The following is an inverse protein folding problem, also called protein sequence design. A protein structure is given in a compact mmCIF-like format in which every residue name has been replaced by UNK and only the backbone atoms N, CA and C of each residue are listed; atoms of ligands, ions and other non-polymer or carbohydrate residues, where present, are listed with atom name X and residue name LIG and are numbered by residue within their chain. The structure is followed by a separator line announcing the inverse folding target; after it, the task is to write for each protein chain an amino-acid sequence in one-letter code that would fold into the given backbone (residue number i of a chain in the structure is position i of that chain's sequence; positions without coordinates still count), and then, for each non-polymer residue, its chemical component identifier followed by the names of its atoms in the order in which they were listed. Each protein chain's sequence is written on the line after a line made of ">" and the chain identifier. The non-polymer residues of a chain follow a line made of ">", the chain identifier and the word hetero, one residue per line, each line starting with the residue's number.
data_IF_784048228765
#
_entry.id   IF_784048228765
#
_cell.length_a   1.000
_cell.length_b   1.000
_cell.length_c   1.000
_cell.angle_alpha   90.00
_cell.angle_beta   90.00
_cell.angle_gamma   90.00
#
_symmetry.space_group_name_H-M   'P 1'
#
loop_
_entity.id
_entity.type
_entity.pdbx_description
1 polymer ?
#
# COMPACT_ATOMS: atom_id res chain seq x y z
N UNK A 1 -6.56 -24.04 -35.40
CA UNK A 1 -6.58 -23.19 -33.95
C UNK A 1 -5.84 -24.40 -32.52
N UNK A 2 -4.92 -23.71 -31.77
CA UNK A 2 -4.57 -24.80 -31.27
C UNK A 2 -5.55 -24.90 -29.85
N UNK A 3 -5.96 -26.22 -29.47
CA UNK A 3 -6.72 -26.86 -29.00
C UNK A 3 -6.87 -26.02 -27.28
N UNK A 4 -5.68 -25.59 -26.94
CA UNK A 4 -5.62 -25.13 -25.69
C UNK A 4 -5.79 -23.79 -25.51
N UNK A 5 -6.11 -23.15 -26.64
CA UNK A 5 -6.54 -21.78 -26.51
C UNK A 5 -8.12 -21.62 -27.19
N UNK A 6 -8.57 -22.79 -27.82
CA UNK A 6 -9.71 -22.71 -27.64
C UNK A 6 -10.54 -23.39 -26.38
N UNK A 7 -10.26 -24.28 -25.67
CA UNK A 7 -10.13 -24.55 -24.05
C UNK A 7 -10.34 -23.64 -23.23
N UNK A 8 -9.50 -22.66 -23.12
CA UNK A 8 -9.40 -21.39 -22.20
C UNK A 8 -10.27 -20.17 -22.64
N UNK A 9 -10.52 -20.25 -24.19
CA UNK A 9 -11.83 -19.16 -24.02
C UNK A 9 -12.81 -19.61 -23.90
N UNK A 10 -13.12 -20.77 -23.66
CA UNK A 10 -14.48 -21.54 -23.20
C UNK A 10 -14.37 -21.11 -22.04
N UNK A 11 -13.42 -21.48 -20.67
CA UNK A 11 -12.98 -20.78 -19.55
C UNK A 11 -13.27 -19.37 -19.43
N UNK A 12 -12.51 -18.98 -19.81
CA UNK A 12 -12.81 -17.51 -19.99
C UNK A 12 -14.54 -16.85 -19.50
N UNK A 13 -15.26 -17.44 -21.10
CA UNK A 13 -16.31 -17.83 -21.68
C UNK A 13 -17.27 -17.72 -20.14
N UNK A 14 -17.32 -18.72 -19.53
CA UNK A 14 -17.57 -19.65 -18.24
C UNK A 14 -17.72 -18.86 -16.95
N UNK A 15 -16.43 -18.21 -17.00
CA UNK A 15 -15.92 -17.48 -15.95
C UNK A 15 -17.17 -16.13 -15.51
N UNK A 16 -17.04 -15.71 -16.87
CA UNK A 16 -17.91 -14.40 -17.21
C UNK A 16 -19.90 -14.93 -17.11
N UNK A 17 -19.82 -15.98 -17.00
CA UNK A 17 -21.41 -15.92 -16.51
C UNK A 17 -21.32 -16.77 -15.09
N UNK A 18 -20.55 -16.23 -13.99
CA UNK A 18 -20.36 -16.61 -12.89
C UNK A 18 -20.36 -15.52 -12.18
N UNK A 19 -21.67 -14.88 -11.48
CA UNK A 19 -22.20 -13.99 -10.76
C UNK A 19 -21.22 -13.23 -9.90
N UNK A 20 -20.83 -14.48 -9.23
CA UNK A 20 -19.79 -14.59 -7.89
C UNK A 20 -18.67 -13.67 -8.18
N UNK A 21 -17.96 -14.35 -9.00
CA UNK A 21 -16.62 -13.60 -9.61
C UNK A 21 -16.78 -11.92 -10.11
N UNK A 22 -17.70 -12.00 -11.01
CA UNK A 22 -17.91 -10.42 -11.78
C UNK A 22 -18.32 -9.96 -10.17
N UNK A 23 -19.36 -10.27 -9.62
CA UNK A 23 -19.43 -9.23 -8.33
C UNK A 23 -18.15 -8.86 -7.12
N UNK A 24 -17.69 -9.70 -7.21
CA UNK A 24 -15.99 -10.02 -6.46
C UNK A 24 -15.42 -8.85 -7.22
N UNK A 25 -15.27 -8.97 -8.08
CA UNK A 25 -14.29 -7.64 -9.38
C UNK A 25 -14.75 -6.80 -9.44
N UNK A 26 -16.03 -6.43 -9.22
CA UNK A 26 -17.00 -5.12 -9.06
C UNK A 26 -16.35 -4.82 -8.05
N UNK A 27 -16.77 -5.34 -6.55
CA UNK A 27 -16.50 -4.99 -5.45
C UNK A 27 -15.02 -4.49 -5.37
N UNK A 28 -14.48 -4.84 -6.08
CA UNK A 28 -12.36 -5.03 -5.98
C UNK A 28 -12.32 -3.74 -7.03
N UNK A 29 -13.15 -3.36 -7.83
CA UNK A 29 -13.37 -2.29 -8.37
C UNK A 29 -13.42 -0.88 -8.21
N UNK A 30 -14.54 -0.99 -7.15
CA UNK A 30 -15.49 -0.34 -6.93
C UNK A 30 -14.17 0.32 -5.37
N UNK A 31 -13.92 -0.07 -4.88
CA UNK A 31 -12.78 0.10 -3.66
C UNK A 31 -11.43 0.32 -4.23
N UNK A 32 -11.35 0.33 -5.16
CA UNK A 32 -9.88 1.10 -6.00
C UNK A 32 -10.36 2.28 -6.33
N UNK A 33 -11.45 2.25 -7.17
CA UNK A 33 -11.85 3.97 -7.34
C UNK A 33 -12.35 4.22 -6.36
N UNK A 34 -12.69 3.97 -4.83
CA UNK A 34 -12.99 5.02 -4.48
C UNK A 34 -12.21 5.17 -2.84
N UNK A 35 -11.25 4.33 -3.38
CA UNK A 35 -10.08 4.57 -2.22
C UNK A 35 -9.75 5.70 -1.71
N UNK A 36 -9.03 6.67 -2.61
CA UNK A 36 -8.97 8.35 -2.99
C UNK A 36 -9.79 9.39 -2.33
N UNK A 37 -11.26 8.86 -2.59
CA UNK A 37 -12.39 9.69 -1.96
C UNK A 37 -12.75 9.51 -0.72
N UNK A 38 -13.00 8.21 -0.90
CA UNK A 38 -12.72 7.83 1.15
C UNK A 38 -11.75 8.73 1.99
N UNK A 39 -10.46 8.50 1.52
CA UNK A 39 -9.46 9.39 2.40
C UNK A 39 -9.27 10.53 1.83
N UNK A 40 -9.62 11.31 1.30
CA UNK A 40 -9.68 13.00 1.51
C UNK A 40 -10.73 13.36 2.27
N UNK A 41 -12.48 12.16 2.11
CA UNK A 41 -13.22 12.62 3.61
C UNK A 41 -13.20 12.41 4.63
N UNK A 42 -12.33 11.17 4.64
CA UNK A 42 -11.80 10.68 6.11
C UNK A 42 -10.98 12.08 6.66
N UNK A 43 -9.75 12.34 6.24
CA UNK A 43 -9.08 13.50 6.39
C UNK A 43 -9.47 14.73 6.79
N UNK A 44 -10.67 15.02 5.98
CA UNK A 44 -11.52 16.32 6.07
C UNK A 44 -11.84 16.59 7.48
N UNK A 45 -12.30 14.78 8.08
CA UNK A 45 -13.23 14.89 9.06
C UNK A 45 -12.49 14.48 10.61
N UNK A 46 -10.83 13.97 10.18
CA UNK A 46 -10.14 13.66 10.99
C UNK A 46 -8.35 14.13 11.15
N UNK A 47 -8.53 15.02 10.52
CA UNK A 47 -7.70 16.60 10.06
C UNK A 47 -7.90 17.05 11.63
N UNK A 48 -7.67 17.41 12.84
CA UNK A 48 -7.50 18.24 13.74
C UNK A 48 -7.28 19.74 13.26
N UNK A 49 -6.33 20.23 12.55
CA UNK A 49 -6.32 21.64 11.85
C UNK A 49 -7.03 21.61 10.86
N UNK A 50 -7.99 20.96 10.32
CA UNK A 50 -8.80 21.64 9.67
C UNK A 50 -10.34 21.64 10.06
N UNK A 51 -10.08 21.59 11.50
CA UNK A 51 -11.42 22.64 12.56
C UNK A 51 -11.20 23.93 12.40
N UNK A 52 -11.06 24.49 11.35
CA UNK A 52 -11.25 26.09 11.21
C UNK A 52 -11.90 26.89 12.28
N UNK A 53 -11.56 26.84 13.15
CA UNK A 53 -12.03 27.88 14.42
C UNK A 53 -11.82 27.34 15.92
N UNK A 54 -10.73 26.60 15.87
CA UNK A 54 -10.00 26.11 17.60
C UNK A 54 -8.71 27.50 17.80
N UNK A 55 -9.20 28.61 18.31
CA UNK A 55 -8.02 29.66 18.74
C UNK A 55 -7.73 28.90 19.79
N UNK A 56 -6.19 28.81 19.93
CA UNK A 56 -5.57 28.52 20.64
C UNK A 56 -4.78 29.67 21.11
N UNK A 57 -5.28 30.31 22.61
CA UNK A 57 -4.57 31.61 23.15
C UNK A 57 -3.87 31.42 24.00
N UNK A 58 -2.44 31.54 23.50
CA UNK A 58 -1.19 31.47 24.45
C UNK A 58 -0.41 32.11 24.90
N UNK A 59 -0.36 32.15 26.47
CA UNK A 59 0.44 33.20 27.10
C UNK A 59 2.04 32.84 26.75
N UNK A 60 2.14 34.32 26.29
CA UNK A 60 4.43 34.11 26.65
C UNK A 60 4.65 35.61 27.39
N UNK A 61 5.86 34.86 27.54
CA UNK A 61 6.53 35.99 29.16
C UNK A 61 7.97 34.80 29.06
N UNK A 62 8.41 36.17 29.77
CA UNK A 62 9.95 35.97 29.54
C UNK A 62 10.83 36.80 28.79
N UNK A 63 12.16 36.41 28.49
CA UNK A 63 13.24 37.44 27.81
C UNK A 63 12.93 36.95 26.18
N UNK A 64 12.44 36.18 25.78
CA UNK A 64 11.93 36.22 24.03
C UNK A 64 10.74 36.29 23.59
N UNK A 65 9.85 37.26 24.94
CA UNK A 65 8.56 37.71 24.44
C UNK A 65 7.97 37.94 22.86
N UNK A 66 8.72 38.70 22.54
CA UNK A 66 8.86 39.65 20.92
C UNK A 66 8.78 38.88 19.40
N UNK A 67 9.88 37.84 20.03
CA UNK A 67 10.32 36.75 19.13
C UNK A 67 9.38 35.87 18.91
N UNK A 68 8.58 35.25 19.92
CA UNK A 68 7.72 34.67 20.34
C UNK A 68 5.93 35.01 19.91
N UNK A 69 6.21 36.33 20.20
CA UNK A 69 4.48 36.59 19.38
C UNK A 69 4.40 36.62 18.14
N UNK A 70 6.26 37.27 17.59
CA UNK A 70 6.22 37.37 15.85
C UNK A 70 5.59 36.04 15.59
N UNK A 71 6.92 34.86 15.73
CA UNK A 71 6.25 33.55 15.56
C UNK A 71 4.76 32.88 15.57
N UNK A 72 3.97 33.26 16.25
CA UNK A 72 2.62 33.24 16.83
C UNK A 72 1.52 33.93 15.71
N UNK A 73 2.15 35.20 15.65
CA UNK A 73 1.26 35.33 14.44
C UNK A 73 1.21 35.21 13.02
N UNK A 74 2.21 34.21 12.77
CA UNK A 74 2.69 33.57 11.19
C UNK A 74 1.68 32.37 11.57
N UNK A 75 1.09 31.60 12.31
CA UNK A 75 0.48 30.64 12.39
C UNK A 75 -1.19 30.52 12.68
N UNK A 76 -1.46 30.37 11.98
CA UNK A 76 -2.99 30.11 11.58
C UNK A 76 -3.85 29.29 12.95
N UNK A 77 -4.52 30.07 13.77
CA UNK A 77 -4.99 29.71 14.63
C UNK A 77 -4.70 29.56 16.10
N UNK A 78 -3.52 30.68 16.53
CA UNK A 78 -2.96 30.80 17.40
C UNK A 78 -2.54 32.34 18.02
N UNK A 79 -3.13 32.40 19.02
CA UNK A 79 -2.90 34.00 19.42
C UNK A 79 -1.72 33.70 20.85
N UNK A 80 -0.85 34.63 20.51
CA UNK A 80 -0.05 35.32 21.87
C UNK A 80 -0.52 35.99 22.60
N UNK A 81 -0.48 36.04 23.46
CA UNK A 81 -0.69 37.07 25.34
C UNK A 81 0.25 37.35 25.80
N UNK A 82 1.05 38.33 25.60
CA UNK A 82 2.05 39.07 26.79
C UNK A 82 1.21 38.99 28.08
N UNK A 83 2.58 38.69 28.79
CA UNK A 83 2.31 38.35 30.30
C UNK A 83 3.56 38.90 31.25
N UNK A 84 3.28 39.55 32.13
CA UNK A 84 4.75 40.53 32.76
C UNK A 84 5.94 39.28 33.30
N UNK A 85 5.35 38.48 34.09
CA UNK A 85 6.27 37.37 34.99
C UNK A 85 5.04 35.81 34.33
N UNK A 86 6.08 34.86 34.80
CA UNK A 86 6.12 33.84 34.50
C UNK A 86 4.70 32.98 35.68
N UNK A 87 4.21 34.01 36.93
CA UNK A 87 3.82 33.66 37.85
C UNK A 87 1.85 33.72 37.21
N UNK A 88 1.54 35.36 36.83
CA UNK A 88 1.01 35.73 36.27
C UNK A 88 0.37 34.98 34.85
N UNK A 89 1.49 34.34 34.01
CA UNK A 89 1.03 33.63 32.91
C UNK A 89 0.16 31.80 33.38
N UNK A 90 1.22 32.04 34.72
CA UNK A 90 0.52 30.19 35.41
C UNK A 90 -1.15 30.14 35.53
N UNK A 91 -1.31 31.36 36.65
CA UNK A 91 -2.25 31.86 37.29
C UNK A 91 -3.53 31.99 35.88
N UNK A 92 -3.09 32.77 34.41
CA UNK A 92 -3.96 32.49 33.64
C UNK A 92 -4.02 31.46 32.93
N UNK A 93 -3.34 30.43 32.93
CA UNK A 93 -3.45 28.85 32.21
C UNK A 93 -4.56 28.48 33.97
N UNK A 94 -4.12 28.04 34.68
CA UNK A 94 -4.70 27.79 35.79
C UNK A 94 -6.29 28.40 35.97
N UNK A 95 -6.68 29.56 35.84
CA UNK A 95 -7.96 30.18 35.42
C UNK A 95 -8.42 29.73 34.00
N UNK A 96 -7.92 29.20 33.36
CA UNK A 96 -8.58 28.66 31.87
C UNK A 96 -8.89 30.17 31.12
N UNK A 97 -7.85 30.98 31.54
CA UNK A 97 -7.91 32.36 30.68
C UNK A 97 -7.33 32.07 29.36
N UNK A 98 -5.98 31.04 29.19
CA UNK A 98 -5.23 30.59 28.08
C UNK A 98 -4.84 29.47 28.38
N UNK A 99 -5.20 28.50 26.80
CA UNK A 99 -4.53 27.58 26.50
C UNK A 99 -3.47 26.82 26.94
N UNK A 100 -2.24 27.45 26.73
CA UNK A 100 -0.90 26.94 26.78
C UNK A 100 -0.21 27.94 27.22
N UNK A 101 1.12 27.72 28.09
CA UNK A 101 2.00 28.70 28.38
C UNK A 101 3.14 28.50 27.39
N UNK A 102 4.00 29.62 27.14
CA UNK A 102 5.58 29.60 26.43
C UNK A 102 6.30 30.46 27.06
N UNK A 103 7.36 30.36 28.37
CA UNK A 103 8.39 30.18 28.63
C UNK A 103 9.52 30.62 27.91
N UNK A 104 9.99 31.91 27.16
CA UNK A 104 10.98 32.16 26.42
C UNK A 104 12.07 33.05 27.34
N UNK A 105 13.55 31.63 27.70
CA UNK A 105 14.40 32.65 28.47
C UNK A 105 15.82 32.51 27.32
N UNK A 106 16.58 33.14 27.26
CA UNK A 106 17.66 33.66 26.62
C UNK A 106 19.11 32.86 27.87
N UNK A 107 19.63 31.46 27.05
CA UNK A 107 20.48 31.05 27.50
C UNK A 107 21.93 30.74 26.41
N UNK A 108 22.87 31.05 26.85
CA UNK A 108 23.90 30.75 25.80
C UNK A 108 24.11 31.15 24.36
N UNK A 109 23.48 32.24 24.26
CA UNK A 109 23.33 32.79 23.12
C UNK A 109 21.39 32.06 22.46
N UNK A 110 21.04 31.18 23.00
CA UNK A 110 19.97 30.53 22.46
C UNK A 110 19.04 31.01 23.16
N UNK A 111 17.80 30.76 22.42
CA UNK A 111 16.55 30.79 22.74
C UNK A 111 15.44 29.43 23.65
N UNK A 112 15.44 29.01 24.55
CA UNK A 112 15.15 28.30 25.20
C UNK A 112 13.50 27.97 25.96
N UNK A 113 12.89 27.45 25.11
CA UNK A 113 11.03 27.87 25.32
C UNK A 113 10.70 26.09 25.83
N UNK A 114 10.78 26.52 27.68
CA UNK A 114 9.48 25.78 27.98
C UNK A 114 8.06 25.71 28.11
N UNK A 115 7.32 24.75 27.74
CA UNK A 115 6.09 24.88 26.94
C UNK A 115 5.02 24.04 27.47
N UNK A 116 4.07 24.71 28.56
CA UNK A 116 3.24 24.01 29.49
C UNK A 116 2.00 23.49 28.76
N UNK A 117 0.88 22.79 28.55
CA UNK A 117 0.20 22.44 28.18
C UNK A 117 -0.94 21.85 28.86
N UNK A 118 -2.34 21.59 28.85
CA UNK A 118 -3.06 20.81 29.53
C UNK A 118 -2.90 19.31 29.28
N UNK A 119 -3.03 18.54 30.34
CA UNK A 119 -2.89 16.81 30.45
C UNK A 119 -4.37 16.36 30.01
N UNK A 120 -5.02 17.05 29.01
CA UNK A 120 -6.47 16.61 27.84
C UNK A 120 -6.42 16.16 26.81
N UNK A 121 -6.50 14.47 26.70
CA UNK A 121 -5.96 13.60 25.40
C UNK A 121 -6.25 14.50 23.91
N UNK A 122 -7.43 14.89 23.73
CA UNK A 122 -7.51 15.66 22.48
C UNK A 122 -7.08 16.67 22.11
N UNK A 123 -7.55 17.66 23.04
CA UNK A 123 -7.35 19.09 23.01
C UNK A 123 -5.69 19.41 23.19
N UNK A 124 -4.99 18.64 24.11
CA UNK A 124 -3.76 18.80 24.12
C UNK A 124 -2.73 18.32 22.94
N UNK A 125 -3.21 17.47 21.98
CA UNK A 125 -2.84 17.18 20.90
C UNK A 125 -2.88 18.21 19.49
N UNK A 126 -4.43 19.07 19.94
CA UNK A 126 -4.52 19.96 19.24
C UNK A 126 -2.94 21.65 19.14
N UNK A 127 -3.47 21.51 20.70
CA UNK A 127 -2.60 22.62 21.18
C UNK A 127 -0.98 22.46 20.90
N UNK A 128 -0.74 21.40 20.91
CA UNK A 128 0.83 20.80 20.71
C UNK A 128 1.89 20.90 19.53
N UNK A 129 0.41 20.46 18.25
CA UNK A 129 0.24 20.84 16.96
C UNK A 129 0.72 22.39 16.48
N UNK A 130 0.07 22.92 17.04
CA UNK A 130 -0.29 24.00 16.85
C UNK A 130 1.21 24.98 17.32
N UNK A 131 1.57 25.04 18.99
CA UNK A 131 2.87 25.20 19.22
C UNK A 131 3.97 24.56 18.72
N UNK A 132 3.88 23.35 18.29
CA UNK A 132 4.99 23.23 17.54
C UNK A 132 5.30 23.92 16.15
N UNK A 133 4.30 24.28 15.60
CA UNK A 133 4.20 25.13 14.57
C UNK A 133 4.60 26.35 14.69
N UNK A 134 4.61 27.18 16.01
CA UNK A 134 4.80 28.08 16.32
C UNK A 134 6.64 28.31 16.47
N UNK A 135 6.89 27.31 17.27
CA UNK A 135 8.56 26.70 17.37
C UNK A 135 9.42 26.08 16.33
N UNK A 136 8.37 26.30 15.37
CA UNK A 136 9.32 25.75 14.01
C UNK A 136 9.25 27.33 13.20
N UNK A 137 8.24 28.07 13.25
CA UNK A 137 8.69 29.37 12.57
C UNK A 137 9.57 30.19 13.39
N UNK A 138 9.80 30.86 15.15
CA UNK A 138 10.24 30.94 15.69
C UNK A 138 11.90 30.34 15.44
N UNK A 139 12.38 29.36 15.13
CA UNK A 139 13.44 28.35 14.59
C UNK A 139 14.21 28.92 13.59
N UNK A 140 12.79 28.95 12.01
CA UNK A 140 13.25 29.22 11.32
C UNK A 140 13.62 30.57 10.77
N UNK A 141 12.96 31.89 11.88
CA UNK A 141 13.54 33.52 11.88
C UNK A 141 14.65 33.42 12.51
N UNK A 142 14.66 32.67 13.46
CA UNK A 142 16.22 32.62 14.07
C UNK A 142 17.43 32.24 13.54
N UNK A 143 17.45 31.72 12.74
CA UNK A 143 18.10 30.38 11.83
C UNK A 143 18.49 31.95 10.63
N UNK A 144 17.24 32.34 9.75
CA UNK A 144 17.53 33.50 9.19
C UNK A 144 18.25 34.52 9.37
N UNK A 145 17.96 34.59 10.66
CA UNK A 145 18.69 36.24 11.27
C UNK A 145 19.69 36.26 11.53
N UNK A 146 20.53 34.35 11.84
CA UNK A 146 21.62 34.00 12.09
C UNK A 146 22.84 33.87 10.71
N UNK A 147 21.95 33.49 9.48
CA UNK A 147 22.20 33.11 8.41
C UNK A 147 24.00 34.13 7.83
N UNK A 148 23.81 35.19 8.07
CA UNK A 148 25.02 36.12 7.95
C UNK A 148 26.39 35.55 8.85
N UNK A 149 26.26 35.31 9.61
CA UNK A 149 27.50 34.54 10.59
C UNK A 149 27.92 33.41 10.11
N UNK A 150 27.36 32.33 8.66
CA UNK A 150 27.88 31.39 8.72
C UNK A 150 28.44 31.84 7.58
N UNK A 151 29.87 31.27 7.57
CA UNK A 151 30.76 31.33 5.81
C UNK A 151 30.47 30.27 5.08
N UNK A 152 29.71 29.39 5.09
CA UNK A 152 29.49 28.67 4.10
C UNK A 152 28.06 28.36 4.14
N UNK A 153 26.46 28.75 3.02
CA UNK A 153 25.50 28.36 3.18
C UNK A 153 25.03 27.35 3.70
N UNK A 154 23.88 26.57 3.83
CA UNK A 154 23.64 25.76 4.01
C UNK A 154 22.97 25.02 2.63
N UNK A 155 22.84 23.58 2.64
CA UNK A 155 22.37 23.07 1.37
C UNK A 155 20.58 23.52 1.88
N UNK A 156 20.11 24.05 0.63
CA UNK A 156 18.77 24.37 0.28
C UNK A 156 17.92 23.41 0.87
N UNK A 157 16.94 23.41 1.73
CA UNK A 157 15.94 22.67 2.19
C UNK A 157 15.19 22.09 0.67
N UNK A 158 14.76 21.13 0.08
CA UNK A 158 14.17 21.16 -1.12
C UNK A 158 12.78 21.44 -0.78
N UNK A 159 12.12 22.29 -1.44
CA UNK A 159 10.62 22.25 -1.73
C UNK A 159 9.53 21.40 -0.95
N UNK A 160 9.23 21.07 0.05
CA UNK A 160 9.06 20.05 0.76
C UNK A 160 7.19 19.93 -0.18
N UNK A 161 7.87 18.91 -1.06
CA UNK A 161 6.64 18.51 -1.91
C UNK A 161 5.80 18.01 -0.89
N UNK A 162 4.73 17.91 -1.04
CA UNK A 162 3.62 17.89 -0.40
C UNK A 162 3.50 16.25 -0.60
N UNK A 163 4.21 15.11 0.41
CA UNK A 163 4.05 14.28 0.73
C UNK A 163 3.19 13.56 0.85
N UNK A 164 1.61 13.05 0.12
CA UNK A 164 1.01 12.27 0.25
C UNK A 164 0.65 11.86 1.00
N UNK A 165 0.12 12.08 2.36
CA UNK A 165 0.52 11.36 3.55
C UNK A 165 0.30 9.51 3.61
N UNK A 166 -0.16 9.64 2.81
CA UNK A 166 -0.29 8.26 2.05
C UNK A 166 0.35 7.45 1.17
N UNK A 167 1.27 8.00 0.92
CA UNK A 167 2.55 7.52 -0.53
C UNK A 167 3.00 6.12 -0.23
N UNK A 168 3.50 6.08 1.45
CA UNK A 168 4.05 4.74 1.95
C UNK A 168 2.96 3.61 1.49
N UNK A 169 1.72 4.09 1.91
CA UNK A 169 0.94 2.92 2.29
C UNK A 169 0.19 2.61 0.56
N UNK A 170 0.18 3.62 -0.04
CA UNK A 170 0.19 3.17 -1.32
C UNK A 170 0.70 2.27 -2.17
N UNK A 171 1.89 2.75 -1.78
CA UNK A 171 3.18 2.04 -2.86
C UNK A 171 3.21 0.92 -2.33
N UNK A 172 3.37 0.58 -0.92
CA UNK A 172 4.15 -1.21 0.35
C UNK A 172 2.63 -1.49 0.65
N UNK A 173 1.40 -1.05 0.42
CA UNK A 173 0.58 -1.36 0.59
C UNK A 173 -0.75 -2.19 -0.71
N UNK A 174 -0.80 -0.70 -0.94
CA UNK A 174 -2.30 -0.84 -1.95
C UNK A 174 -1.89 -1.69 -3.33
N UNK A 175 -0.92 -1.08 -3.91
CA UNK A 175 -0.23 -1.82 -5.21
C UNK A 175 -0.31 -3.07 -4.91
N UNK A 176 0.70 -3.43 -4.20
CA UNK A 176 1.22 -4.85 -3.77
C UNK A 176 -0.09 -5.94 -3.71
N UNK A 177 -0.93 -5.77 -2.66
CA UNK A 177 -2.57 -6.65 -2.37
C UNK A 177 -3.15 -6.43 -3.90
N UNK A 178 -3.20 -5.34 -4.59
CA UNK A 178 -3.35 -5.45 -6.15
C UNK A 178 -2.65 -6.19 -7.14
N UNK A 179 -1.72 -6.38 -6.83
CA UNK A 179 -0.68 -7.19 -8.04
C UNK A 179 -1.09 -8.68 -7.64
N UNK A 180 -0.97 -9.25 -6.58
CA UNK A 180 -1.29 -10.82 -5.98
C UNK A 180 -2.07 -11.36 -5.34
N UNK A 181 -2.96 -10.48 -4.87
CA UNK A 181 -4.80 -11.21 -4.98
C UNK A 181 -5.34 -11.70 -6.17
N UNK A 182 -4.72 -11.24 -7.31
CA UNK A 182 -5.73 -11.73 -8.58
C UNK A 182 -4.91 -13.13 -8.41
N UNK A 183 -3.72 -13.46 -8.47
CA UNK A 183 -2.96 -14.77 -8.35
C UNK A 183 -3.70 -15.50 -7.71
N UNK A 184 -3.63 -15.73 -6.49
CA UNK A 184 -4.18 -16.07 -5.44
C UNK A 184 -5.64 -16.90 -5.63
N UNK A 185 -6.58 -15.94 -5.84
CA UNK A 185 -7.76 -16.23 -6.07
C UNK A 185 -7.90 -17.14 -7.74
N UNK A 186 -6.64 -16.91 -8.85
CA UNK A 186 -6.69 -17.98 -10.12
C UNK A 186 -6.20 -18.92 -9.31
N UNK A 187 -5.41 -19.29 -8.79
CA UNK A 187 -5.27 -20.60 -8.28
C UNK A 187 -5.89 -21.50 -7.43
N UNK A 188 -6.81 -20.69 -6.46
CA UNK A 188 -8.45 -21.14 -6.02
C UNK A 188 -9.49 -21.96 -6.95
N UNK A 189 -9.70 -21.30 -8.07
CA UNK A 189 -10.17 -21.33 -9.49
C UNK A 189 -9.79 -22.44 -10.06
N UNK A 190 -8.68 -22.57 -10.08
CA UNK A 190 -7.74 -23.50 -10.75
C UNK A 190 -8.14 -24.75 -10.19
N UNK A 191 -8.04 -25.24 -8.73
CA UNK A 191 -8.66 -26.17 -8.26
C UNK A 191 -9.80 -26.49 -8.09
N UNK A 192 -10.80 -25.59 -8.12
CA UNK A 192 -12.08 -26.05 -8.50
C UNK A 192 -12.64 -26.53 -9.70
N UNK A 193 -12.02 -25.80 -10.76
CA UNK A 193 -12.42 -25.85 -12.28
C UNK A 193 -11.73 -27.13 -12.05
N UNK A 194 -10.51 -27.80 -12.19
CA UNK A 194 -10.02 -29.19 -12.32
C UNK A 194 -11.09 -30.24 -11.57
N UNK A 195 -11.12 -30.07 -10.04
CA UNK A 195 -11.61 -31.01 -9.43
C UNK A 195 -13.05 -31.32 -9.35
N UNK A 196 -13.50 -30.29 -10.06
CA UNK A 196 -15.01 -30.51 -10.47
C UNK A 196 -15.14 -31.37 -12.00
N UNK A 197 -14.01 -31.31 -12.75
CA UNK A 197 -13.86 -32.29 -13.79
C UNK A 197 -13.47 -33.46 -13.30
N UNK A 198 -13.09 -33.76 -12.74
CA UNK A 198 -12.62 -35.07 -12.09
C UNK A 198 -13.47 -35.68 -11.62
N UNK A 199 -14.43 -35.00 -10.52
CA UNK A 199 -15.42 -35.59 -9.38
C UNK A 199 -16.75 -35.77 -10.50
N UNK A 200 -17.17 -34.84 -11.56
CA UNK A 200 -17.97 -35.30 -12.79
C UNK A 200 -17.78 -36.31 -13.53
N UNK A 201 -16.73 -37.02 -13.50
CA UNK A 201 -16.22 -38.30 -14.52
C UNK A 201 -16.04 -37.36 -15.82
N UNK A 202 -16.31 -36.31 -16.10
CA UNK A 202 -16.11 -35.35 -17.59
C UNK A 202 -14.71 -35.34 -18.00
N UNK A 203 -13.78 -35.59 -16.89
CA UNK A 203 -12.32 -35.77 -17.94
C UNK A 203 -12.23 -37.09 -18.43
N UNK A 204 -13.54 -38.21 -18.27
CA UNK A 204 -13.03 -39.89 -18.83
C UNK A 204 -14.22 -39.63 -20.44
N UNK A 205 -15.25 -38.77 -20.50
CA UNK A 205 -15.86 -38.34 -21.81
C UNK A 205 -15.19 -37.37 -22.45
N UNK A 206 -14.08 -36.77 -21.93
CA UNK A 206 -13.22 -35.73 -22.59
C UNK A 206 -12.30 -36.62 -23.46
N UNK A 207 -11.72 -37.86 -23.00
CA UNK A 207 -11.18 -39.18 -23.54
C UNK A 207 -11.62 -39.42 -24.71
N UNK A 208 -12.78 -39.08 -25.56
CA UNK A 208 -12.91 -39.32 -26.19
C UNK A 208 -13.34 -37.84 -27.64
N UNK A 209 -13.22 -37.10 -27.02
CA UNK A 209 -12.23 -35.63 -28.07
C UNK A 209 -11.00 -35.96 -28.22
N UNK A 210 -10.49 -35.78 -29.51
CA UNK A 210 -9.34 -35.43 -30.27
C UNK A 210 -8.14 -34.44 -29.32
N UNK A 211 -8.64 -34.34 -28.03
CA UNK A 211 -7.08 -32.99 -27.11
C UNK A 211 -7.58 -34.29 -26.17
N UNK A 212 -5.67 -34.32 -25.57
CA UNK A 212 -5.15 -34.72 -24.67
C UNK A 212 -5.08 -34.19 -23.15
N UNK A 213 -5.67 -35.04 -21.97
CA UNK A 213 -5.89 -34.59 -20.76
C UNK A 213 -4.61 -33.20 -20.40
N UNK A 214 -3.31 -33.41 -21.01
CA UNK A 214 -2.45 -31.91 -20.98
C UNK A 214 -3.45 -30.74 -21.82
N UNK A 215 -3.44 -31.29 -22.44
CA UNK A 215 -4.12 -29.71 -23.36
C UNK A 215 -5.43 -29.62 -22.90
N UNK A 216 -6.09 -30.11 -22.04
CA UNK A 216 -7.09 -29.76 -21.01
C UNK A 216 -6.82 -28.81 -20.02
N UNK A 217 -5.92 -29.60 -19.21
CA UNK A 217 -5.44 -28.73 -18.32
C UNK A 217 -4.16 -27.41 -18.35
N UNK A 218 -3.63 -27.21 -19.00
CA UNK A 218 -2.55 -26.20 -19.79
C UNK A 218 -4.12 -24.90 -20.52
N UNK A 219 -4.98 -25.63 -21.02
CA UNK A 219 -5.79 -24.46 -21.18
C UNK A 219 -6.25 -24.24 -20.14
N UNK A 220 -6.36 -24.84 -19.10
CA UNK A 220 -7.31 -24.15 -18.08
C UNK A 220 -6.15 -23.20 -17.37
N UNK A 221 -5.01 -23.62 -17.04
CA UNK A 221 -4.17 -23.07 -16.18
C UNK A 221 -3.60 -21.90 -17.33
N UNK A 222 -3.70 -21.76 -18.61
CA UNK A 222 -3.39 -20.53 -19.34
C UNK A 222 -4.76 -19.28 -19.02
N UNK A 223 -6.32 -20.02 -19.14
CA UNK A 223 -6.91 -18.79 -19.18
C UNK A 223 -7.03 -18.45 -17.56
N UNK A 224 -6.24 -19.02 -16.31
CA UNK A 224 -6.14 -18.80 -15.10
C UNK A 224 -5.28 -17.82 -15.33
N UNK A 225 -4.34 -17.73 -15.40
CA UNK A 225 -2.92 -17.48 -15.71
C UNK A 225 -3.01 -15.84 -16.11
N UNK A 226 -3.85 -15.81 -17.69
CA UNK A 226 -4.02 -14.91 -18.26
C UNK A 226 -4.97 -13.69 -17.66
N UNK A 227 -6.10 -14.27 -16.92
CA UNK A 227 -6.80 -13.46 -16.04
C UNK A 227 -6.20 -12.54 -15.29
N UNK A 228 -5.40 -13.02 -14.38
CA UNK A 228 -4.47 -12.07 -13.63
C UNK A 228 -3.81 -10.85 -14.19
N UNK A 229 -2.70 -11.27 -15.24
CA UNK A 229 -2.58 -9.66 -15.79
C UNK A 229 -3.33 -8.91 -16.05
N UNK A 230 -4.86 -9.31 -17.23
CA UNK A 230 -5.41 -8.43 -17.24
C UNK A 230 -6.41 -7.82 -16.17
N UNK A 231 -6.53 -8.60 -14.95
CA UNK A 231 -6.76 -7.68 -13.91
C UNK A 231 -6.10 -6.84 -13.12
N UNK A 232 -4.66 -6.99 -13.42
CA UNK A 232 -3.69 -5.91 -12.88
C UNK A 232 -3.41 -4.82 -13.14
N UNK A 233 -3.36 -5.47 -15.29
CA UNK A 233 -3.61 -3.83 -16.00
C UNK A 233 -4.90 -2.93 -15.54
N UNK A 234 -5.87 -3.33 -15.53
CA UNK A 234 -7.41 -2.99 -15.57
C UNK A 234 -7.08 -1.92 -13.80
N UNK A 235 -6.62 -2.44 -12.71
CA UNK A 235 -6.65 -2.10 -11.25
C UNK A 235 -5.83 -0.65 -11.37
N UNK A 236 -3.97 -1.10 -12.69
CA UNK A 236 -3.27 0.05 -12.29
C UNK A 236 -3.82 1.24 -13.32
N UNK A 237 -4.29 0.66 -14.61
CA UNK A 237 -4.95 2.19 -15.00
C UNK A 237 -6.37 2.73 -14.17
N UNK A 238 -6.80 2.13 -13.28
CA UNK A 238 -7.52 2.71 -12.27
C UNK A 238 -6.94 3.85 -11.31
N UNK A 239 -6.23 3.37 -11.58
CA UNK A 239 -5.07 4.11 -10.24
C UNK A 239 -4.58 5.37 -10.96
N UNK A 240 -3.96 4.77 -11.81
CA UNK A 240 -3.64 6.35 -12.65
C UNK A 240 -4.82 7.28 -13.35
N UNK A 241 -6.51 6.64 -13.50
CA UNK A 241 -7.34 7.39 -13.66
C UNK A 241 -7.79 8.40 -12.29
N UNK A 242 -7.37 7.59 -11.10
CA UNK A 242 -7.64 8.04 -9.70
C UNK A 242 -6.41 8.93 -9.14
N UNK A 243 -5.68 9.63 -9.95
CA UNK A 243 -4.31 10.80 -9.98
C UNK A 243 -2.95 9.87 -9.67
N UNK A 244 -3.42 8.45 -8.78
CA UNK A 244 -2.26 7.87 -8.51
C UNK A 244 -1.11 7.29 -10.26
N UNK A 245 0.32 7.73 -9.92
CA UNK A 245 0.89 7.23 -10.71
C UNK A 245 1.60 6.24 -10.66
N UNK A 246 1.55 5.44 -11.31
CA UNK A 246 2.48 4.00 -11.55
C UNK A 246 3.56 3.92 -12.19
N UNK A 247 4.50 3.65 -11.72
CA UNK A 247 5.40 3.45 -12.94
C UNK A 247 5.88 1.87 -13.00
N UNK A 248 6.62 1.13 -14.47
CA UNK A 248 7.66 -0.22 -14.44
C UNK A 248 6.06 -0.73 -14.93
N UNK A 249 4.75 -0.42 -15.04
CA UNK A 249 3.91 -1.39 -15.17
C UNK A 249 3.95 -2.44 -16.55
N UNK A 250 4.86 -2.90 -17.51
CA UNK A 250 5.41 -3.19 -18.06
C UNK A 250 5.80 -4.86 -17.19
N UNK A 251 6.99 -4.17 -16.17
CA UNK A 251 7.31 -5.00 -14.98
C UNK A 251 6.33 -5.49 -13.90
N UNK A 252 5.77 -4.62 -13.34
CA UNK A 252 4.69 -5.02 -12.88
C UNK A 252 3.71 -6.34 -13.31
N UNK A 253 3.58 -6.56 -14.79
CA UNK A 253 2.57 -7.49 -15.23
C UNK A 253 3.10 -8.74 -15.39
N UNK A 254 4.81 -8.77 -16.01
CA UNK A 254 5.88 -9.67 -16.12
C UNK A 254 5.75 -10.03 -14.67
N UNK A 255 5.91 -9.55 -13.72
CA UNK A 255 5.97 -10.13 -12.10
C UNK A 255 4.52 -11.20 -12.31
N UNK A 256 3.69 -10.37 -12.19
CA UNK A 256 2.38 -10.81 -11.67
C UNK A 256 1.57 -12.03 -12.64
N UNK A 257 2.34 -12.24 -13.79
CA UNK A 257 2.13 -12.91 -14.37
C UNK A 257 2.84 -14.47 -13.85
N UNK A 258 3.98 -14.02 -13.72
CA UNK A 258 5.05 -15.22 -13.46
C UNK A 258 4.39 -15.22 -11.93
N UNK A 259 4.00 -14.58 -11.09
CA UNK A 259 2.98 -15.37 -9.58
C UNK A 259 2.37 -16.29 -10.18
N UNK A 260 0.99 -15.55 -11.00
CA UNK A 260 0.24 -16.61 -11.27
C UNK A 260 0.55 -17.87 -11.78
N UNK A 261 1.64 -17.80 -12.71
CA UNK A 261 1.98 -19.22 -13.53
C UNK A 261 2.71 -19.99 -12.00
N UNK A 262 3.27 -19.83 -10.84
CA UNK A 262 3.46 -20.24 -9.88
C UNK A 262 2.26 -20.51 -9.56
N UNK A 263 1.44 -20.27 -8.98
CA UNK A 263 0.44 -20.22 -8.32
C UNK A 263 -0.39 -21.40 -8.42
N UNK A 264 -0.66 -20.87 -10.19
CA UNK A 264 -1.67 -21.51 -11.24
C UNK A 264 -1.14 -23.32 -11.18
N UNK A 265 0.15 -23.42 -11.52
CA UNK A 265 1.04 -24.62 -11.52
C UNK A 265 0.97 -25.45 -9.83
N UNK A 266 1.05 -24.91 -8.42
CA UNK A 266 0.96 -25.23 -7.37
C UNK A 266 -0.39 -25.94 -7.20
N UNK A 267 -1.23 -25.18 -7.80
CA UNK A 267 -2.80 -25.54 -7.62
C UNK A 267 -3.23 -26.77 -8.54
N UNK A 268 -2.68 -26.71 -9.68
CA UNK A 268 -3.27 -27.65 -11.02
C UNK A 268 -2.30 -28.63 -10.23
N UNK A 269 -0.81 -29.08 -9.76
CA UNK A 269 -0.48 -29.75 -9.32
C UNK A 269 -1.28 -30.56 -7.76
N UNK A 270 -1.83 -29.92 -6.83
CA UNK A 270 -2.71 -30.21 -5.88
C UNK A 270 -3.50 -30.57 -6.27
N UNK A 271 -4.30 -30.02 -7.22
CA UNK A 271 -5.74 -30.83 -7.87
C UNK A 271 -5.81 -32.38 -8.09
N UNK A 272 -4.52 -32.91 -9.05
CA UNK A 272 -4.33 -33.68 -9.42
C UNK A 272 -3.37 -34.59 -8.37
N UNK A 273 -3.14 -34.49 -7.56
CA UNK A 273 -2.48 -35.18 -6.00
C UNK A 273 -3.57 -35.46 -4.70
N UNK A 274 -4.61 -34.76 -4.94
CA UNK A 274 -5.40 -34.67 -4.23
C UNK A 274 -6.91 -34.79 -4.61
N UNK A 275 -7.62 -35.83 -4.40
CA UNK A 275 -8.79 -35.81 -5.47
C UNK A 275 -9.80 -34.83 -4.67
N UNK A 276 -9.79 -34.93 -3.77
CA UNK A 276 -11.14 -34.31 -2.33
C UNK A 276 -10.59 -33.05 -2.40
N UNK A 277 -11.47 -31.93 -3.18
CA UNK A 277 -11.56 -30.59 -3.16
C UNK A 277 -11.11 -29.91 -2.12
N UNK A 278 -11.83 -30.22 -1.01
CA UNK A 278 -11.69 -30.03 0.48
C UNK A 278 -10.30 -29.72 0.53
N UNK A 279 -9.32 -30.74 0.89
CA UNK A 279 -8.07 -31.28 1.07
C UNK A 279 -7.69 -30.26 0.10
N UNK A 280 -7.38 -30.59 -1.42
CA UNK A 280 -6.97 -29.61 -2.23
C UNK A 280 -6.76 -28.00 -1.60
N UNK A 281 -7.72 -27.49 -1.77
CA UNK A 281 -8.01 -25.98 -1.17
C UNK A 281 -7.36 -26.23 0.29
N UNK A 282 -7.54 -26.57 1.46
CA UNK A 282 -6.34 -26.77 2.06
C UNK A 282 -4.86 -26.69 2.11
N UNK A 283 -4.46 -27.85 1.75
CA UNK A 283 -2.99 -28.15 0.74
C UNK A 283 -3.08 -26.45 0.01
N UNK A 284 -3.53 -26.11 -0.27
CA UNK A 284 -3.35 -24.90 -1.23
C UNK A 284 -3.50 -23.85 -0.49
N UNK A 285 -3.73 -23.56 0.61
CA UNK A 285 -3.55 -22.37 1.41
C UNK A 285 -2.73 -22.32 2.64
N UNK A 286 -2.47 -23.39 3.16
CA UNK A 286 -1.39 -23.71 3.53
C UNK A 286 0.32 -23.64 2.30
N UNK A 287 0.14 -24.20 0.88
CA UNK A 287 1.48 -24.47 0.51
C UNK A 287 1.52 -22.41 -0.11
N UNK A 288 0.23 -21.73 -0.29
CA UNK A 288 0.33 -20.26 -0.66
C UNK A 288 0.89 -19.16 1.13
N UNK A 289 0.48 -19.88 2.05
CA UNK A 289 0.88 -19.05 3.22
C UNK A 289 2.51 -19.33 3.44
N UNK A 290 3.05 -20.80 3.16
CA UNK A 290 4.74 -21.38 3.35
C UNK A 290 5.08 -20.08 2.20
N UNK A 291 4.68 -20.47 0.77
CA UNK A 291 4.94 -19.90 -0.14
C UNK A 291 5.11 -17.87 -0.30
N UNK A 292 4.24 -17.18 0.20
CA UNK A 292 4.07 -15.92 0.61
C UNK A 292 4.69 -15.58 1.69
N UNK A 293 4.83 -16.43 2.73
CA UNK A 293 5.77 -16.33 4.46
C UNK A 293 7.34 -16.40 4.02
N UNK A 294 7.39 -17.80 2.99
CA UNK A 294 8.70 -18.10 2.73
C UNK A 294 9.37 -16.73 1.92
N UNK A 295 8.41 -16.16 1.44
CA UNK A 295 8.77 -15.28 0.53
C UNK A 295 9.70 -14.19 0.60
N UNK A 296 8.28 -13.50 1.90
CA UNK A 296 8.82 -12.40 2.91
C UNK A 296 9.78 -12.22 3.53
N UNK A 297 10.33 -13.40 3.62
CA UNK A 297 11.85 -13.64 4.29
C UNK A 297 13.12 -13.69 3.23
N UNK A 298 12.97 -13.02 2.52
CA UNK A 298 14.04 -13.22 1.30
C UNK A 298 14.57 -11.11 1.56
N UNK A 299 15.80 -10.83 1.77
CA UNK A 299 15.85 -9.70 1.44
C UNK A 299 15.52 -8.75 0.38
N UNK A 300 14.94 -9.63 -0.60
CA UNK A 300 14.40 -9.22 -1.76
C UNK A 300 13.38 -9.76 -2.21
N UNK A 301 12.94 -9.31 -1.53
CA UNK A 301 11.24 -10.57 -1.97
C UNK A 301 10.40 -9.82 -2.62
N UNK A 302 9.32 -10.19 -3.41
CA UNK A 302 8.47 -9.92 -4.59
C UNK A 302 8.15 -9.05 -4.42
N UNK A 303 6.90 -8.36 -3.00
CA UNK A 303 6.90 -7.56 -2.55
C UNK A 303 7.07 -6.54 -2.26
N UNK A 304 8.12 -6.13 -2.26
CA UNK A 304 9.48 -4.62 -2.26
C UNK A 304 9.63 -4.86 -3.72
N UNK A 305 10.01 -5.58 -4.34
CA UNK A 305 10.23 -5.71 -6.11
C UNK A 305 9.00 -4.50 -6.50
N UNK A 306 7.69 -5.42 -6.15
CA UNK A 306 6.54 -4.25 -6.42
C UNK A 306 6.45 -3.02 -6.01
N UNK A 307 6.56 -2.78 -5.03
CA UNK A 307 6.75 -1.35 -4.57
C UNK A 307 7.45 -0.68 -5.18
N UNK A 308 9.20 -0.87 -5.25
CA UNK A 308 10.12 -0.39 -5.76
C UNK A 308 9.33 -0.31 -7.32
N UNK A 309 9.10 -0.91 -7.87
CA UNK A 309 8.81 -1.28 -9.59
C UNK A 309 7.57 -0.06 -9.74
N UNK A 310 6.85 0.11 -8.92
CA UNK A 310 5.54 0.96 -8.55
C UNK A 310 5.94 2.74 -8.83
N UNK A 311 7.04 2.64 -8.20
CA UNK A 311 7.74 4.16 -7.89
C UNK A 311 8.93 4.65 -8.86
N UNK A 312 9.10 4.07 -9.98
CA UNK A 312 10.02 3.99 -10.66
C UNK A 312 11.96 3.73 -9.75
N UNK A 313 11.99 2.92 -8.86
CA UNK A 313 12.77 2.90 -8.12
C UNK A 313 13.71 1.56 -8.42
N UNK A 314 13.73 0.95 -9.46
CA UNK A 314 13.77 -0.33 -9.97
C UNK A 314 15.39 -0.21 -10.48
N UNK A 315 16.14 -0.98 -9.35
CA UNK A 315 17.69 -1.65 -9.55
C UNK A 315 17.87 -2.86 -10.40
N UNK A 316 18.96 -2.68 -10.39
CA UNK A 316 19.36 -4.15 -10.78
C UNK A 316 19.13 -5.25 -10.40
N UNK A 317 19.25 -5.55 -8.96
CA UNK A 317 18.24 -6.08 -7.97
C UNK A 317 16.66 -6.59 -8.10
N UNK A 318 16.01 -5.57 -8.14
CA UNK A 318 14.43 -5.56 -8.68
C UNK A 318 14.59 -6.06 -9.61
N UNK A 319 15.51 -6.18 -10.53
CA UNK A 319 15.38 -6.54 -12.15
C UNK A 319 15.87 -8.15 -12.14
N UNK A 320 16.56 -8.32 -11.52
CA UNK A 320 16.71 -10.14 -11.40
C UNK A 320 15.83 -10.61 -10.05
N UNK A 321 15.43 -9.74 -9.05
CA UNK A 321 14.10 -10.45 -8.79
C UNK A 321 13.05 -10.92 -10.01
N UNK A 322 12.48 -10.00 -10.81
CA UNK A 322 11.70 -10.47 -11.44
C UNK A 322 12.08 -11.75 -12.67
N UNK A 323 13.38 -11.76 -13.12
CA UNK A 323 13.75 -12.55 -13.96
C UNK A 323 13.87 -13.71 -13.07
N UNK A 324 13.88 -14.12 -11.80
CA UNK A 324 14.31 -15.16 -10.81
C UNK A 324 12.32 -15.70 -10.59
N UNK A 325 11.84 -15.02 -10.42
CA UNK A 325 10.58 -15.36 -10.36
C UNK A 325 9.57 -15.82 -11.52
N UNK A 326 10.22 -14.68 -12.48
CA UNK A 326 9.54 -15.50 -14.00
C UNK A 326 10.44 -17.11 -14.32
N UNK A 327 11.90 -17.26 -14.00
CA UNK A 327 12.54 -18.50 -14.03
C UNK A 327 11.76 -19.45 -13.75
N UNK A 328 11.32 -19.17 -12.00
CA UNK A 328 10.48 -20.38 -11.03
C UNK A 328 9.20 -20.35 -11.81
N UNK A 329 8.75 -19.87 -12.19
CA UNK A 329 7.16 -19.66 -12.77
C UNK A 329 7.59 -20.68 -13.90
N UNK A 330 8.19 -20.57 -15.06
CA UNK A 330 9.00 -21.61 -16.19
C UNK A 330 8.78 -22.94 -15.09
N UNK A 331 10.04 -22.97 -14.45
CA UNK A 331 10.02 -24.30 -14.23
C UNK A 331 8.77 -25.15 -12.93
N UNK A 332 8.06 -24.75 -12.53
CA UNK A 332 6.88 -24.98 -11.87
C UNK A 332 6.00 -25.36 -12.60
N UNK A 333 5.50 -24.51 -13.79
CA UNK A 333 4.91 -25.25 -14.71
C UNK A 333 5.11 -26.02 -15.42
N UNK A 334 6.52 -26.32 -15.89
CA UNK A 334 7.10 -27.61 -16.51
C UNK A 334 7.09 -28.62 -15.41
N UNK A 335 7.60 -28.49 -14.47
CA UNK A 335 7.18 -29.85 -12.69
C UNK A 335 5.93 -30.18 -12.98
N UNK A 336 4.78 -29.66 -13.52
CA UNK A 336 3.27 -29.41 -13.05
C UNK A 336 3.16 -30.52 -14.46
N UNK A 337 3.55 -30.07 -15.62
CA UNK A 337 3.20 -30.70 -16.63
C UNK A 337 3.71 -32.20 -16.34
N UNK A 338 4.91 -32.39 -15.85
CA UNK A 338 5.40 -33.96 -15.82
C UNK A 338 4.47 -34.55 -14.59
N UNK A 339 3.83 -33.91 -13.56
CA UNK A 339 3.13 -34.50 -12.73
C UNK A 339 1.85 -35.02 -13.47
N UNK A 340 1.18 -34.19 -14.30
CA UNK A 340 -0.32 -34.36 -15.03
C UNK A 340 0.16 -35.66 -15.93
N UNK A 341 1.30 -35.54 -17.30
CA UNK A 341 1.58 -36.63 -17.89
C UNK A 341 1.48 -37.95 -17.16
N UNK A 342 2.36 -37.94 -15.75
CA UNK A 342 1.97 -39.21 -14.84
C UNK A 342 1.57 -39.55 -14.16
N UNK A 343 0.38 -38.70 -14.37
CA UNK A 343 -0.88 -39.29 -13.58
C UNK A 343 -1.98 -39.21 -14.51
N UNK A 344 -1.70 -39.62 -16.07
CA UNK A 344 -2.21 -40.14 -16.99
C UNK A 344 -1.74 -41.31 -17.41
N UNK A 345 -2.60 -42.21 -17.47
CA UNK A 345 -2.62 -43.64 -18.27
C UNK A 345 -1.88 -43.55 -19.45
#
# INVERSE_FOLDING_TARGET
>A
MDNRVTIARREIAGLRAEKTILLALGIQLFIAAFSSFLVVGLVSMYDPGALEGAQVETAVTGEAVAELEAAAADVEGVRARPYADSDAAAAAFADGRVDAVLVGTRRDGRIHVDATVPDSNVETTVIVVQLRSVLRTLEAAERDRRSDALSRPPLAVPDGGTSAPYYGFTYTVLVPVLVFVPAFISGSLTIDSITEEIDRGTLELLRVTPATLVEIVDGKALAAIGLVPAQVALWLGLLRLNGTSVAGVGRLLVLATAVAGIVVGIAAALAFLLPDRRAAQICYAMAMLALFGGASLLPRNPVNATARLAVDGADAGVTLTVGLVAGAAVAVVAVTRTIVVRAGP
#
